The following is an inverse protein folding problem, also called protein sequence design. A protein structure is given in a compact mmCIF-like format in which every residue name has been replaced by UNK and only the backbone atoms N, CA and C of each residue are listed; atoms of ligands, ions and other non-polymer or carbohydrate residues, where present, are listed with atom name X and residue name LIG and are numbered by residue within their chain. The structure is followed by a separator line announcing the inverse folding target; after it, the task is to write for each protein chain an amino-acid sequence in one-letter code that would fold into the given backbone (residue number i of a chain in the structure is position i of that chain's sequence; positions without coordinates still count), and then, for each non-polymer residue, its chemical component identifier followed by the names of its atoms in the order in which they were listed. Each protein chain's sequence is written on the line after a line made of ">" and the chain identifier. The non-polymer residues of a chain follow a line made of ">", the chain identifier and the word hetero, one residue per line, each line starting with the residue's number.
data_IF_432080265508
#
_entry.id   IF_432080265508
#
_cell.length_a   1.000
_cell.length_b   1.000
_cell.length_c   1.000
_cell.angle_alpha   90.00
_cell.angle_beta   90.00
_cell.angle_gamma   90.00
#
_symmetry.space_group_name_H-M   'P 1'
#
loop_
_entity.id
_entity.type
_entity.pdbx_description
1 polymer ?
#
# COMPACT_ATOMS: atom_id res chain seq x y z
N UNK A 1 5.13 4.57 -5.90
CA UNK A 1 5.20 3.15 -6.66
C UNK A 1 5.91 2.42 -5.74
N UNK A 2 5.80 1.41 -5.10
CA UNK A 2 6.09 0.37 -4.57
C UNK A 2 5.82 -1.10 -5.18
N UNK A 3 6.68 -1.67 -5.30
CA UNK A 3 6.34 -3.41 -5.93
C UNK A 3 6.42 -3.91 -4.72
N UNK A 4 5.30 -4.77 -4.30
CA UNK A 4 5.07 -5.18 -2.89
C UNK A 4 5.48 -6.57 -3.56
N UNK A 5 4.69 -7.20 -3.88
CA UNK A 5 4.54 -8.43 -4.56
C UNK A 5 5.04 -8.50 -6.06
N UNK A 6 6.07 -8.83 -6.64
CA UNK A 6 6.35 -9.37 -8.02
C UNK A 6 5.55 -10.22 -8.49
N UNK A 7 5.72 -9.89 -9.76
CA UNK A 7 5.22 -11.19 -11.12
C UNK A 7 5.49 -12.25 -10.87
N UNK A 8 5.18 -13.38 -10.88
CA UNK A 8 5.69 -14.50 -10.88
C UNK A 8 5.73 -15.29 -9.76
N UNK A 9 5.72 -14.25 -8.17
CA UNK A 9 5.46 -14.82 -7.01
C UNK A 9 4.80 -16.18 -6.93
N UNK A 10 5.85 -17.15 -6.03
CA UNK A 10 4.41 -18.30 -5.63
C UNK A 10 3.93 -18.14 -4.42
N UNK A 11 2.42 -18.28 -5.01
CA UNK A 11 1.24 -18.36 -4.03
C UNK A 11 1.04 -19.76 -3.37
N UNK A 12 0.91 -19.73 -2.13
CA UNK A 12 0.56 -18.58 -1.44
C UNK A 12 1.88 -17.49 -0.88
N UNK A 13 1.41 -16.04 -1.08
CA UNK A 13 2.42 -15.21 -0.31
C UNK A 13 1.79 -14.27 0.56
N UNK A 14 2.60 -13.54 1.86
CA UNK A 14 2.17 -12.75 2.52
C UNK A 14 3.77 -11.91 2.61
N UNK A 15 3.60 -10.45 2.24
CA UNK A 15 4.51 -9.42 2.24
C UNK A 15 3.41 -8.33 3.35
N UNK A 16 4.58 -7.74 4.19
CA UNK A 16 4.34 -6.59 5.16
C UNK A 16 5.07 -5.65 5.10
N UNK A 17 4.59 -4.45 4.53
CA UNK A 17 5.25 -3.48 4.14
C UNK A 17 4.77 -1.72 5.36
N UNK A 18 6.10 -0.99 5.73
CA UNK A 18 5.57 -0.03 7.00
C UNK A 18 5.94 1.16 6.18
N UNK A 19 4.43 1.51 6.00
CA UNK A 19 4.31 3.08 5.49
C UNK A 19 3.89 3.92 6.29
N UNK A 20 4.47 5.62 5.96
CA UNK A 20 4.46 6.89 6.77
C UNK A 20 3.81 8.00 6.37
N UNK A 21 2.83 8.70 6.81
CA UNK A 21 2.16 10.04 6.55
C UNK A 21 3.18 10.59 5.56
N UNK A 22 2.88 11.31 4.45
CA UNK A 22 3.43 12.22 3.39
C UNK A 22 3.90 13.67 3.88
N UNK A 23 2.39 13.78 5.24
CA UNK A 23 2.49 15.23 5.38
C UNK A 23 1.61 15.01 6.59
N UNK A 24 2.27 16.44 7.17
CA UNK A 24 2.06 16.68 9.34
C UNK A 24 0.98 16.87 9.20
N UNK A 25 0.48 16.82 10.11
CA UNK A 25 -1.30 16.97 11.07
C UNK A 25 -1.72 16.13 9.64
N UNK A 26 -1.78 15.23 9.11
CA UNK A 26 -2.05 14.30 7.98
C UNK A 26 -3.11 13.32 8.86
N UNK A 27 -4.94 13.71 8.34
CA UNK A 27 -5.67 13.69 9.56
C UNK A 27 -6.42 11.98 8.93
N UNK A 28 -6.09 11.61 7.14
CA UNK A 28 -6.49 10.41 6.47
C UNK A 28 -5.28 10.18 5.94
N UNK A 29 -5.28 8.58 5.80
CA UNK A 29 -4.50 8.00 4.48
C UNK A 29 -5.09 7.12 3.76
N UNK A 30 -4.92 7.75 2.27
CA UNK A 30 -5.12 7.02 1.42
C UNK A 30 -4.17 6.06 0.53
N UNK A 31 -4.67 4.65 0.79
CA UNK A 31 -3.44 3.52 0.05
C UNK A 31 -4.40 2.63 -0.96
N UNK A 32 -3.86 3.58 -2.51
CA UNK A 32 -4.19 2.54 -3.48
C UNK A 32 -3.93 1.08 -4.02
N UNK A 33 -4.27 0.62 -4.50
CA UNK A 33 -3.76 -0.82 -4.76
C UNK A 33 -3.60 -1.16 -6.40
N UNK A 34 -2.70 -1.48 -6.72
CA UNK A 34 -2.81 -1.41 -8.43
C UNK A 34 -1.69 -2.59 -8.56
N UNK A 35 -2.76 -3.35 -9.73
CA UNK A 35 -2.24 -4.53 -10.42
C UNK A 35 -1.56 -4.25 -11.79
N UNK A 36 -0.15 -4.08 -12.20
CA UNK A 36 -0.04 -4.38 -13.67
C UNK A 36 2.29 -4.03 -13.28
N UNK A 37 2.36 -4.22 -14.73
CA UNK A 37 3.69 -3.83 -14.75
C UNK A 37 4.34 -2.60 -15.30
N UNK A 38 3.02 -1.74 -15.24
CA UNK A 38 3.56 -0.28 -15.95
C UNK A 38 4.28 0.62 -15.00
N UNK A 39 5.32 1.37 -14.78
CA UNK A 39 5.53 2.09 -14.05
C UNK A 39 4.92 3.46 -13.61
N UNK A 40 4.18 3.80 -14.43
CA UNK A 40 2.87 4.66 -14.42
C UNK A 40 1.89 3.73 -13.19
N UNK A 41 1.09 4.24 -12.11
CA UNK A 41 0.30 4.03 -11.46
C UNK A 41 -1.15 3.80 -12.02
N UNK A 42 -1.45 5.17 -13.17
CA UNK A 42 -2.72 5.37 -13.90
C UNK A 42 -2.92 4.38 -14.59
N UNK A 43 -1.74 3.64 -15.25
CA UNK A 43 -1.76 2.90 -16.44
C UNK A 43 -2.44 1.01 -16.11
N UNK A 44 -1.94 1.10 -14.63
CA UNK A 44 -2.31 -0.26 -13.75
C UNK A 44 -3.54 -0.14 -13.45
N UNK A 45 -4.02 -1.74 -13.17
CA UNK A 45 -5.28 -1.76 -13.16
C UNK A 45 -5.50 -1.57 -11.67
N UNK A 46 -6.27 -0.95 -11.56
CA UNK A 46 -7.15 -0.14 -9.61
C UNK A 46 -7.70 -1.44 -9.02
N UNK A 47 -7.33 -2.24 -8.11
CA UNK A 47 -8.10 -3.07 -7.47
C UNK A 47 -8.76 -2.76 -6.67
N UNK A 48 -8.15 -1.27 -6.04
CA UNK A 48 -9.03 -0.89 -4.74
C UNK A 48 -8.36 0.30 -4.03
N UNK A 49 -9.08 1.04 -3.06
CA UNK A 49 -9.04 2.23 -2.48
C UNK A 49 -8.92 1.59 -0.95
N UNK A 50 -8.16 2.08 0.09
CA UNK A 50 -8.47 1.76 1.26
C UNK A 50 -7.86 2.93 1.77
N UNK A 51 -8.69 3.84 2.62
CA UNK A 51 -8.65 5.07 3.12
C UNK A 51 -8.70 4.13 5.25
N UNK A 52 -7.32 5.39 5.55
CA UNK A 52 -7.65 5.01 7.25
C UNK A 52 -7.32 6.41 7.98
N UNK A 53 -8.10 6.82 9.16
CA UNK A 53 -7.71 8.13 10.12
C UNK A 53 -6.82 7.52 10.81
N UNK A 54 -5.81 8.47 10.45
CA UNK A 54 -4.29 8.46 11.72
C UNK A 54 -4.48 9.78 12.50
N UNK A 55 -4.43 9.62 13.63
CA UNK A 55 -4.32 10.58 14.65
C UNK A 55 -2.82 11.85 13.66
N UNK A 56 -3.84 13.12 14.22
CA UNK A 56 -2.94 14.10 13.43
C UNK A 56 -1.20 14.20 14.55
N UNK A 57 -0.02 14.18 13.48
CA UNK A 57 1.38 13.91 14.13
C UNK A 57 2.03 14.50 13.06
N UNK A 58 3.17 14.98 13.43
CA UNK A 58 4.54 14.83 12.31
C UNK A 58 4.59 14.19 11.79
N UNK A 59 4.91 14.31 10.41
CA UNK A 59 5.69 13.83 9.49
C UNK A 59 6.41 12.58 9.90
N UNK A 60 6.02 11.63 9.29
CA UNK A 60 6.65 9.79 9.52
C UNK A 60 6.70 9.31 10.91
N UNK A 61 5.92 10.02 11.86
CA UNK A 61 6.01 9.74 13.06
C UNK A 61 5.28 8.15 13.43
N UNK A 62 4.13 8.26 12.72
CA UNK A 62 3.23 7.10 13.10
C UNK A 62 3.62 6.03 11.84
N UNK A 63 4.23 4.81 12.36
CA UNK A 63 4.13 3.42 12.01
C UNK A 63 2.92 2.76 11.11
N UNK A 64 2.40 2.99 10.11
CA UNK A 64 1.22 2.72 9.27
C UNK A 64 1.57 0.90 8.90
N UNK A 65 1.50 -0.55 9.17
CA UNK A 65 1.59 -1.44 9.05
C UNK A 65 0.58 -2.31 7.53
N UNK A 66 1.34 -2.17 6.70
CA UNK A 66 0.24 -2.77 5.67
C UNK A 66 0.89 -4.05 5.35
N UNK A 67 -0.34 -5.18 5.38
CA UNK A 67 0.24 -6.76 5.03
C UNK A 67 -0.75 -6.78 3.66
N UNK A 68 -0.20 -7.36 3.10
CA UNK A 68 -0.19 -7.91 1.45
C UNK A 68 -0.38 -9.74 1.80
N UNK A 69 -1.43 -9.82 1.61
CA UNK A 69 -1.68 -11.46 1.26
C UNK A 69 -2.02 -12.16 0.19
N UNK A 70 -1.51 -12.95 -0.26
CA UNK A 70 -1.87 -13.09 -1.55
C UNK A 70 -2.28 -15.12 -1.44
N UNK A 71 -3.79 -15.21 -1.28
CA UNK A 71 -4.11 -17.05 -0.54
C UNK A 71 -4.24 -18.09 -2.38
N UNK A 72 -3.75 -19.12 -1.91
CA UNK A 72 -3.41 -20.17 -3.60
C UNK A 72 -5.28 -20.51 -3.87
N UNK A 73 -6.40 -20.32 -3.17
CA UNK A 73 -7.72 -20.50 -3.50
C UNK A 73 -8.08 -20.37 -5.22
#
# INVERSE_FOLDING_TARGET
>A
MDVVIPKNSTIPIMKTQYYFTCSDNQSCVLVDVYEGERVIAEDNNLLGSFDFSVPCAPRGHIPIKVCFAIDAD
#
